data_IF_111517680277
#
_entry.id   IF_111517680277
#
_cell.length_a   1.000
_cell.length_b   1.000
_cell.length_c   1.000
_cell.angle_alpha   90.00
_cell.angle_beta   90.00
_cell.angle_gamma   90.00
#
_symmetry.space_group_name_H-M   'P 1'
#
loop_
_entity.id
_entity.type
_entity.pdbx_description
1 polymer ?
#
# COMPACT_ATOMS: atom_id res chain seq x y z
N UNK A 1 -27.38 -11.83 4.52
CA UNK A 1 -27.57 -10.85 5.59
C UNK A 1 -26.98 -9.82 5.25
N UNK A 2 -27.30 -8.78 5.49
CA UNK A 2 -26.72 -7.48 5.41
C UNK A 2 -25.82 -6.86 6.07
N UNK A 3 -24.75 -6.65 6.23
CA UNK A 3 -23.88 -6.25 7.48
C UNK A 3 -24.03 -4.74 7.26
N UNK A 4 -24.17 -4.11 8.55
CA UNK A 4 -24.32 -2.79 8.86
C UNK A 4 -23.14 -1.74 8.17
N UNK A 5 -22.35 -2.37 7.91
CA UNK A 5 -20.78 -1.75 6.92
C UNK A 5 -21.37 -1.67 5.25
N UNK A 6 -22.31 -2.13 4.87
CA UNK A 6 -23.02 -2.66 2.92
C UNK A 6 -23.96 -1.53 3.00
N UNK A 7 -24.50 -1.07 4.10
CA UNK A 7 -25.65 0.26 3.84
C UNK A 7 -25.33 1.14 4.01
N UNK A 8 -24.30 1.77 5.17
CA UNK A 8 -24.08 3.19 5.49
C UNK A 8 -22.27 2.91 6.05
N UNK A 9 -21.75 4.50 5.46
CA UNK A 9 -20.84 4.64 6.10
C UNK A 9 -20.75 5.86 6.68
N UNK A 10 -19.99 6.08 8.41
CA UNK A 10 -19.73 7.29 9.24
C UNK A 10 -18.92 8.75 7.88
N UNK A 11 -19.86 9.60 7.86
CA UNK A 11 -19.25 10.82 7.02
C UNK A 11 -17.83 11.12 7.67
N UNK A 12 -17.21 11.61 6.97
CA UNK A 12 -15.79 11.76 6.87
C UNK A 12 -14.71 10.74 7.91
N UNK A 13 -15.05 9.57 7.62
CA UNK A 13 -14.34 8.46 8.35
C UNK A 13 -14.07 7.40 6.56
N UNK A 14 -13.02 7.97 6.49
CA UNK A 14 -12.12 7.19 5.00
C UNK A 14 -11.36 6.67 5.44
N UNK A 15 -10.73 6.02 4.09
CA UNK A 15 -9.28 5.27 4.41
C UNK A 15 -8.49 6.08 3.74
N UNK A 16 -7.06 6.49 3.85
CA UNK A 16 -6.29 7.29 3.27
C UNK A 16 -5.28 6.44 2.53
N UNK A 17 -5.11 6.78 0.92
CA UNK A 17 -3.69 5.80 0.14
C UNK A 17 -2.86 6.72 0.38
N UNK A 18 -1.96 6.16 0.40
CA UNK A 18 -0.50 6.38 0.53
C UNK A 18 0.30 5.89 -0.45
N UNK A 19 1.57 6.37 -0.78
CA UNK A 19 2.13 5.93 -1.82
C UNK A 19 3.84 6.44 -1.01
N UNK A 20 5.05 5.40 -1.96
CA UNK A 20 6.16 5.49 -1.81
C UNK A 20 6.63 5.36 -2.87
N UNK A 21 7.89 5.29 -3.01
CA UNK A 21 9.01 4.90 -3.97
C UNK A 21 9.97 4.09 -3.15
N UNK A 22 10.61 2.90 -3.74
CA UNK A 22 11.52 2.01 -3.09
C UNK A 22 12.18 1.24 -3.82
N UNK A 23 13.23 0.30 -3.42
CA UNK A 23 14.12 -0.70 -4.03
C UNK A 23 13.78 -2.15 -3.89
N UNK A 24 13.56 -3.15 -4.93
CA UNK A 24 13.53 -4.45 -4.15
C UNK A 24 14.63 -5.33 -4.67
N UNK A 25 15.32 -5.68 -3.79
CA UNK A 25 16.50 -6.54 -3.82
C UNK A 25 16.05 -8.13 -4.11
N UNK A 26 17.30 -8.52 -4.21
CA UNK A 26 17.25 -9.99 -4.31
C UNK A 26 16.61 -10.61 -5.71
N UNK A 27 16.17 -9.93 -6.68
CA UNK A 27 16.14 -10.71 -7.87
C UNK A 27 16.96 -11.64 -8.42
N UNK A 28 16.74 -12.63 -9.34
CA UNK A 28 17.83 -13.60 -9.55
C UNK A 28 17.72 -12.95 -11.13
N UNK A 29 18.35 -11.70 -11.89
CA UNK A 29 18.68 -11.22 -12.73
C UNK A 29 17.44 -10.37 -13.79
N UNK A 30 16.55 -10.30 -12.95
CA UNK A 30 14.66 -10.12 -13.78
C UNK A 30 14.32 -8.68 -12.59
N UNK A 31 15.73 -8.16 -12.25
CA UNK A 31 15.54 -6.66 -12.02
C UNK A 31 15.79 -5.84 -12.87
N UNK A 32 16.11 -4.53 -13.06
CA UNK A 32 16.06 -3.18 -13.82
C UNK A 32 17.61 -3.45 -14.58
N UNK A 33 17.48 -2.55 -15.67
CA UNK A 33 18.73 -2.80 -16.29
C UNK A 33 19.03 -1.80 -16.52
N UNK A 34 20.08 -1.17 -15.17
CA UNK A 34 20.47 -0.15 -14.86
C UNK A 34 21.02 1.07 -15.38
N UNK A 35 21.41 0.57 -16.91
CA UNK A 35 21.74 1.27 -17.77
C UNK A 35 21.04 1.88 -18.65
N UNK A 36 19.81 1.59 -19.07
CA UNK A 36 18.50 1.90 -19.46
C UNK A 36 17.66 2.71 -18.32
N UNK A 37 17.66 2.39 -17.00
CA UNK A 37 17.07 3.33 -16.07
C UNK A 37 17.99 3.87 -14.98
N UNK A 38 18.26 5.12 -15.20
CA UNK A 38 18.96 5.90 -14.32
C UNK A 38 18.53 6.45 -13.03
N UNK A 39 17.39 6.52 -12.68
CA UNK A 39 17.01 6.59 -11.25
C UNK A 39 16.75 5.67 -10.57
N UNK A 40 16.89 4.56 -11.06
CA UNK A 40 17.04 3.02 -10.12
C UNK A 40 18.51 3.06 -9.82
N UNK A 41 19.77 3.28 -10.67
CA UNK A 41 20.77 3.45 -10.30
C UNK A 41 21.25 4.51 -9.61
N UNK A 42 20.65 5.72 -9.05
CA UNK A 42 20.55 6.40 -8.66
C UNK A 42 20.11 6.70 -7.49
N UNK A 43 19.31 5.77 -7.03
CA UNK A 43 18.75 5.24 -5.97
C UNK A 43 19.13 4.69 -4.70
N UNK A 44 19.98 3.17 -5.57
CA UNK A 44 20.93 2.47 -5.10
C UNK A 44 21.94 3.18 -5.00
N UNK A 45 22.47 3.77 -5.71
CA UNK A 45 23.72 4.67 -5.05
C UNK A 45 23.47 4.98 -4.06
N UNK A 46 22.37 6.06 -3.99
CA UNK A 46 22.31 7.23 -2.67
C UNK A 46 21.73 6.18 -1.63
N UNK A 47 21.52 5.12 -1.41
CA UNK A 47 20.85 3.96 -0.54
C UNK A 47 22.70 3.49 0.27
N UNK A 48 23.09 3.41 -0.62
CA UNK A 48 24.23 2.42 -0.53
C UNK A 48 25.58 3.63 0.44
N UNK A 49 25.55 4.77 -0.38
CA UNK A 49 26.05 5.98 0.57
C UNK A 49 25.55 6.31 1.85
N UNK A 50 24.31 6.04 2.39
CA UNK A 50 24.08 6.47 3.40
C UNK A 50 24.02 4.98 4.30
N UNK A 51 24.75 4.03 4.17
CA UNK A 51 24.77 3.21 4.38
C UNK A 51 26.56 3.08 4.97
N UNK A 52 27.18 3.82 4.22
CA UNK A 52 28.39 4.00 4.20
C UNK A 52 29.46 3.15 3.18
N UNK A 53 28.56 3.00 1.92
CA UNK A 53 29.54 2.26 1.09
C UNK A 53 29.77 3.00 -0.03
N UNK A 54 30.84 3.53 -0.10
CA UNK A 54 31.02 4.16 -1.34
C UNK A 54 31.48 4.00 -2.48
N UNK A 55 30.66 4.61 -3.57
CA UNK A 55 30.30 3.84 -4.74
C UNK A 55 30.78 4.56 -5.81
N UNK A 56 30.99 6.07 -5.83
CA UNK A 56 31.51 6.81 -6.66
C UNK A 56 32.20 6.51 -7.60
N UNK A 57 31.59 6.56 -9.03
CA UNK A 57 32.70 6.41 -10.18
C UNK A 57 32.50 4.39 -10.25
N UNK A 58 32.04 3.90 -9.61
CA UNK A 58 31.79 2.50 -9.65
C UNK A 58 30.91 2.14 -11.01
N UNK A 59 30.97 1.48 -12.14
CA UNK A 59 30.38 0.87 -12.59
C UNK A 59 29.66 -0.36 -12.06
N UNK A 60 27.80 -0.05 -11.58
CA UNK A 60 27.21 -0.59 -10.97
C UNK A 60 26.19 -1.93 -12.34
N UNK A 61 26.39 -2.98 -12.39
CA UNK A 61 26.06 -3.76 -13.20
C UNK A 61 25.03 -4.58 -12.78
N UNK A 62 23.92 -4.94 -12.05
CA UNK A 62 23.19 -6.01 -11.65
C UNK A 62 21.68 -5.78 -12.18
N UNK A 63 21.39 -7.20 -12.43
CA UNK A 63 19.79 -6.79 -12.44
C UNK A 63 19.05 -7.63 -11.18
N UNK A 64 19.65 -7.51 -10.37
CA UNK A 64 19.05 -8.17 -8.86
C UNK A 64 17.88 -7.14 -8.25
N UNK A 65 17.69 -5.87 -8.52
CA UNK A 65 17.66 -4.50 -8.03
C UNK A 65 16.51 -4.38 -9.05
N UNK A 66 15.48 -3.69 -8.53
CA UNK A 66 14.41 -2.86 -9.34
C UNK A 66 13.50 -1.40 -8.64
N UNK A 67 13.48 -0.56 -8.76
CA UNK A 67 12.24 0.48 -8.60
C UNK A 67 11.30 0.29 -8.55
N UNK A 68 10.25 0.74 -7.30
CA UNK A 68 8.89 -0.05 -7.55
C UNK A 68 8.72 0.97 -6.86
N UNK A 69 7.21 1.15 -7.14
CA UNK A 69 6.04 2.07 -6.48
C UNK A 69 5.31 1.19 -5.30
N UNK A 70 4.92 1.71 -4.11
CA UNK A 70 4.91 1.04 -2.82
C UNK A 70 2.82 1.67 -2.69
N UNK A 71 2.14 1.28 -2.68
CA UNK A 71 0.72 1.61 -2.43
C UNK A 71 0.38 0.88 -1.10
N UNK A 72 -0.18 1.44 -0.54
CA UNK A 72 -1.44 1.26 0.92
C UNK A 72 -2.30 1.72 1.23
N UNK A 73 -3.62 1.50 1.84
CA UNK A 73 -4.83 2.30 2.72
C UNK A 73 -4.75 1.93 4.04
N UNK A 74 -4.19 3.58 4.32
CA UNK A 74 -4.57 3.43 5.92
C UNK A 74 -5.49 3.71 6.11
N UNK A 75 -6.21 2.45 7.17
CA UNK A 75 -7.39 2.48 7.86
C UNK A 75 -7.92 3.70 8.59
N UNK A 76 -8.80 3.97 8.31
CA UNK A 76 -9.43 4.78 9.42
C UNK A 76 -9.61 4.30 10.91
N UNK A 77 -8.92 5.29 12.16
CA UNK A 77 -8.54 4.40 13.34
C UNK A 77 -7.32 3.43 13.08
N UNK A 78 -6.75 3.73 12.22
CA UNK A 78 -5.34 3.00 12.33
C UNK A 78 -4.24 3.75 13.27
N UNK A 79 -4.18 2.80 14.50
CA UNK A 79 -3.13 3.04 15.91
C UNK A 79 -1.85 3.06 15.12
N UNK A 80 -0.95 3.97 15.58
CA UNK A 80 0.86 3.89 15.56
C UNK A 80 0.81 2.21 16.13
N UNK A 81 1.82 1.37 15.32
CA UNK A 81 2.70 0.38 15.74
C UNK A 81 1.55 -0.59 14.64
N UNK A 82 0.84 -0.57 14.37
CA UNK A 82 -0.36 -1.43 13.60
C UNK A 82 0.23 -1.70 12.40
N UNK A 83 -0.52 -3.19 11.64
CA UNK A 83 0.31 -3.50 10.58
C UNK A 83 -0.70 -3.39 9.34
N UNK A 84 -0.39 -2.61 8.30
CA UNK A 84 -1.43 -3.08 6.96
C UNK A 84 -0.62 -3.54 5.75
N UNK A 85 -1.26 -4.53 4.81
CA UNK A 85 -0.92 -4.64 3.62
C UNK A 85 -0.67 -3.45 2.45
N UNK A 86 0.52 -4.37 1.92
CA UNK A 86 1.01 -3.10 0.58
C UNK A 86 1.38 -3.96 -0.96
N UNK A 87 1.13 -2.77 -1.74
CA UNK A 87 0.69 -3.31 -2.97
C UNK A 87 2.09 -2.96 -3.65
N UNK A 88 3.07 -3.60 -4.31
CA UNK A 88 4.43 -3.42 -4.62
C UNK A 88 4.34 -3.60 -6.47
N UNK A 89 4.25 -2.53 -6.56
CA UNK A 89 4.16 -2.54 -8.34
C UNK A 89 6.08 -1.62 -8.90
N UNK A 90 6.67 -2.62 -9.83
CA UNK A 90 7.41 -2.31 -10.64
C UNK A 90 7.41 -0.83 -11.51
N UNK A 91 8.26 -0.17 -11.64
CA UNK A 91 8.36 1.21 -12.01
C UNK A 91 9.52 1.25 -13.27
N UNK A 92 10.43 0.22 -13.36
CA UNK A 92 11.34 -0.11 -14.48
C UNK A 92 11.02 -0.55 -15.40
N UNK A 93 12.03 -1.44 -15.90
CA UNK A 93 11.63 -2.55 -16.65
C UNK A 93 12.08 -3.92 -16.08
N UNK A 94 11.90 -4.21 -14.97
CA UNK A 94 12.18 -5.04 -14.35
C UNK A 94 11.09 -6.33 -15.09
N UNK A 95 11.36 -7.58 -15.19
CA UNK A 95 10.53 -8.50 -15.68
C UNK A 95 9.90 -9.07 -14.94
N UNK A 96 10.57 -9.63 -13.69
CA UNK A 96 9.58 -10.54 -12.57
C UNK A 96 10.38 -9.82 -11.18
N UNK A 97 9.56 -9.71 -10.09
CA UNK A 97 9.89 -9.05 -8.53
C UNK A 97 9.67 -10.99 -7.75
N UNK A 98 9.14 -11.60 -8.29
CA UNK A 98 9.35 -13.00 -7.45
C UNK A 98 10.64 -13.26 -6.50
N UNK A 99 10.37 -13.84 -5.49
CA UNK A 99 11.72 -13.93 -4.49
C UNK A 99 12.05 -12.54 -3.92
N UNK A 100 11.90 -11.61 -4.61
CA UNK A 100 12.42 -10.00 -3.77
C UNK A 100 12.13 -9.32 -2.59
N UNK A 101 12.74 -9.15 -2.24
CA UNK A 101 12.51 -8.18 -0.51
C UNK A 101 12.45 -6.14 -1.31
N UNK A 102 11.33 -6.02 -0.51
CA UNK A 102 11.16 -4.64 -0.51
C UNK A 102 12.39 -3.97 0.96
N UNK A 103 13.24 -3.08 0.15
CA UNK A 103 13.58 -1.95 1.19
C UNK A 103 13.14 -1.45 2.13
N UNK A 104 13.46 -1.25 3.16
CA UNK A 104 12.72 0.57 4.18
C UNK A 104 12.19 1.39 2.68
N UNK A 105 11.52 1.52 3.17
CA UNK A 105 10.17 2.36 1.97
C UNK A 105 9.45 3.50 2.90
N UNK A 106 9.56 4.52 2.33
CA UNK A 106 8.35 5.51 3.75
C UNK A 106 7.58 5.75 2.68
N UNK A 107 6.21 5.44 3.38
CA UNK A 107 4.47 5.73 2.54
C UNK A 107 4.29 6.99 3.14
N UNK A 108 3.99 7.76 2.06
CA UNK A 108 3.57 9.45 2.05
C UNK A 108 2.23 9.88 1.81
N UNK A 109 1.05 10.15 2.28
CA UNK A 109 0.24 10.95 2.37
C UNK A 109 -0.04 12.00 1.47
N UNK A 110 -1.14 12.57 0.88
CA UNK A 110 -1.31 13.49 -0.24
C UNK A 110 -1.14 15.03 0.34
N UNK A 111 -0.43 14.92 1.61
CA UNK A 111 -0.02 16.24 2.64
C UNK A 111 1.67 16.36 2.26
N UNK A 112 2.25 14.77 1.47
CA UNK A 112 3.66 14.68 1.08
C UNK A 112 3.88 14.50 3.27
N UNK A 113 3.18 13.91 4.01
CA UNK A 113 4.00 13.89 5.14
C UNK A 113 4.07 12.10 5.16
N UNK A 114 4.85 11.48 5.74
CA UNK A 114 4.89 10.29 6.07
C UNK A 114 4.25 9.56 7.45
N UNK A 115 3.46 8.94 6.83
CA UNK A 115 2.55 7.72 7.78
C UNK A 115 2.94 6.53 8.05
N UNK A 116 3.22 5.60 6.91
CA UNK A 116 3.89 4.35 7.23
C UNK A 116 5.26 4.07 6.95
N UNK A 117 5.45 3.14 7.20
CA UNK A 117 6.91 2.34 6.40
C UNK A 117 6.98 0.99 5.95
N UNK A 118 6.96 0.27 4.53
CA UNK A 118 7.14 -0.41 4.55
C UNK A 118 8.38 -0.88 4.19
N UNK A 119 8.50 -2.64 4.29
CA UNK A 119 9.48 -3.15 3.90
C UNK A 119 8.86 -4.99 3.90
N UNK A 120 9.37 -5.68 3.47
CA UNK A 120 9.43 -7.81 3.86
C UNK A 120 9.42 -7.93 1.99
N UNK A 121 9.43 -9.39 2.07
CA UNK A 121 9.84 -10.40 1.05
C UNK A 121 7.94 -10.22 0.76
N UNK A 122 8.34 -9.71 -1.26
CA UNK A 122 7.20 -9.92 -2.16
C UNK A 122 6.37 -11.16 -1.94
N UNK A 123 5.12 -11.47 -1.90
CA UNK A 123 4.34 -12.76 -2.57
C UNK A 123 3.77 -11.83 -3.90
N UNK A 124 4.14 -12.64 -5.38
CA UNK A 124 4.19 -12.51 -6.36
C UNK A 124 2.71 -13.60 -6.27
N UNK A 125 1.77 -13.50 -7.35
CA UNK A 125 0.47 -14.38 -7.71
C UNK A 125 1.03 -15.04 -9.30
N UNK A 126 2.11 -14.28 -9.73
CA UNK A 126 1.93 -14.66 -11.28
C UNK A 126 3.49 -15.42 -11.57
N UNK A 127 3.59 -15.89 -12.70
CA UNK A 127 4.96 -16.72 -12.52
C UNK A 127 5.43 -16.43 -14.34
N UNK A 128 6.40 -16.65 -14.66
CA UNK A 128 7.31 -16.47 -15.85
C UNK A 128 8.05 -17.45 -16.07
N UNK A 129 7.62 -18.75 -17.11
CA UNK A 129 8.89 -19.22 -17.49
C UNK A 129 9.25 -19.23 -18.89
N UNK A 130 10.52 -19.12 -18.96
CA UNK A 130 10.97 -18.50 -20.53
C UNK A 130 11.79 -20.24 -20.95
N UNK A 131 11.74 -20.63 -21.88
CA UNK A 131 12.27 -21.89 -22.70
C UNK A 131 12.68 -21.58 -24.03
N UNK A 132 13.81 -22.73 -24.60
CA UNK A 132 14.37 -22.18 -26.02
C UNK A 132 13.17 -21.76 -27.32
N UNK A 133 11.93 -22.74 -26.66
CA UNK A 133 10.75 -22.49 -28.08
C UNK A 133 9.58 -22.24 -27.64
N UNK A 134 9.74 -21.80 -26.22
CA UNK A 134 8.23 -21.45 -25.98
C UNK A 134 7.94 -20.38 -24.16
N UNK A 135 7.50 -19.04 -24.64
CA UNK A 135 7.28 -18.19 -23.15
C UNK A 135 6.26 -18.33 -22.50
N UNK A 136 6.06 -18.61 -21.52
CA UNK A 136 4.78 -19.14 -20.77
C UNK A 136 4.48 -17.91 -19.88
N UNK A 137 3.71 -16.85 -19.51
CA UNK A 137 3.64 -15.99 -18.36
C UNK A 137 1.95 -16.27 -17.96
N UNK A 138 1.87 -16.38 -16.85
CA UNK A 138 0.54 -16.77 -15.78
C UNK A 138 0.66 -15.89 -14.70
N UNK A 139 -0.31 -14.47 -14.88
CA UNK A 139 -0.39 -13.76 -14.40
C UNK A 139 0.66 -12.51 -14.30
N UNK A 140 0.83 -11.07 -13.35
CA UNK A 140 1.17 -9.80 -13.64
C UNK A 140 2.38 -10.24 -12.74
N UNK A 141 3.92 -10.98 -13.22
CA UNK A 141 4.78 -10.96 -12.63
C UNK A 141 5.73 -9.71 -11.40
N UNK A 142 5.56 -8.54 -12.55
CA UNK A 142 6.23 -7.42 -11.68
C UNK A 142 4.78 -6.50 -11.18
N UNK A 143 3.93 -7.14 -10.33
CA UNK A 143 3.10 -7.11 -9.32
C UNK A 143 3.03 -7.67 -8.08
N UNK A 144 3.42 -7.23 -6.56
CA UNK A 144 3.34 -7.99 -5.71
C UNK A 144 2.84 -7.56 -4.58
N UNK A 145 2.43 -8.48 -3.46
CA UNK A 145 1.43 -8.01 -2.35
C UNK A 145 3.03 -8.60 -0.95
N UNK A 146 2.73 -7.38 -0.15
CA UNK A 146 3.61 -7.61 1.32
C UNK A 146 2.34 -7.98 2.11
N UNK A 147 1.86 -9.18 2.86
CA UNK A 147 0.88 -8.56 4.07
C UNK A 147 1.82 -8.25 5.19
N UNK A 148 0.53 -7.68 5.77
CA UNK A 148 1.30 -7.12 6.90
C UNK A 148 3.00 -6.27 6.56
N UNK A 149 2.69 -5.92 5.46
CA UNK A 149 3.82 -5.43 5.17
C UNK A 149 4.92 -3.94 5.43
N UNK A 150 3.73 -3.18 6.13
CA UNK A 150 3.58 -1.89 6.40
C UNK A 150 3.32 -1.43 7.72
N UNK A 151 3.94 -0.55 8.32
CA UNK A 151 3.82 -0.41 10.26
C UNK A 151 3.37 1.53 10.02
N UNK A 152 2.28 1.36 10.41
CA UNK A 152 2.08 2.91 10.63
C UNK A 152 2.81 3.38 11.93
N UNK A 153 3.12 4.54 11.25
CA UNK A 153 4.05 5.37 12.25
C UNK A 153 3.47 6.85 12.73
N UNK A 154 2.48 7.46 12.31
CA UNK A 154 1.43 8.04 12.42
C UNK A 154 0.36 7.90 12.28
N UNK A 155 -0.67 8.30 12.86
CA UNK A 155 -2.22 8.10 12.94
C UNK A 155 -2.86 9.45 12.28
N UNK A 156 -3.54 9.08 11.66
CA UNK A 156 -4.75 10.58 11.03
C UNK A 156 -5.57 10.87 12.12
N UNK A 157 -5.85 11.45 13.06
CA UNK A 157 -6.80 12.03 13.77
C UNK A 157 -8.08 12.10 13.71
N UNK A 158 -8.89 11.35 14.01
CA UNK A 158 -9.90 11.50 13.76
C UNK A 158 -10.98 11.79 15.32
N UNK A 159 -11.11 13.30 14.54
CA UNK A 159 -12.07 13.87 16.50
C UNK A 159 -13.44 13.92 16.49
N UNK A 160 -13.72 12.40 16.05
CA UNK A 160 -15.57 12.23 16.54
C UNK A 160 -15.94 12.51 17.69
N UNK A 161 -15.27 12.51 18.66
CA UNK A 161 -15.60 13.35 20.18
C UNK A 161 -15.83 15.13 19.89
N UNK A 162 -15.38 15.47 18.84
CA UNK A 162 -15.78 17.16 18.63
C UNK A 162 -16.69 17.44 17.51
N UNK A 163 -17.53 16.36 17.01
CA UNK A 163 -18.36 16.73 15.74
C UNK A 163 -19.69 16.75 16.60
N UNK A 164 -20.60 17.81 17.09
CA UNK A 164 -21.85 18.00 17.29
C UNK A 164 -22.48 16.71 17.05
N UNK A 165 -23.09 15.93 16.07
CA UNK A 165 -23.43 15.11 15.66
C UNK A 165 -22.90 14.36 14.33
N UNK A 166 -23.06 13.11 14.68
CA UNK A 166 -22.49 11.78 13.80
C UNK A 166 -23.87 11.54 12.66
N UNK A 167 -23.21 11.54 11.32
CA UNK A 167 -24.04 11.44 10.06
C UNK A 167 -23.64 10.34 9.70
N UNK A 168 -24.68 9.60 8.64
CA UNK A 168 -24.75 8.43 8.34
C UNK A 168 -24.37 8.49 6.83
N UNK A 169 -23.57 8.38 6.10
CA UNK A 169 -24.16 8.40 4.40
C UNK A 169 -24.55 7.31 4.01
N UNK A 170 -25.40 6.81 3.42
CA UNK A 170 -25.58 5.36 2.38
C UNK A 170 -25.06 5.57 1.56
N UNK A 171 -24.24 4.16 1.01
CA UNK A 171 -23.62 3.90 -0.22
C UNK A 171 -23.99 4.18 -1.09
N UNK A 172 -25.62 3.91 -1.06
CA UNK A 172 -26.86 4.11 -2.07
C UNK A 172 -27.77 4.55 -1.49
N UNK A 173 -27.83 6.03 -2.17
CA UNK A 173 -28.21 6.98 -1.76
C UNK A 173 -30.08 6.47 -1.81
N UNK A 174 -31.30 6.39 -1.02
CA UNK A 174 -32.27 5.98 -0.85
C UNK A 174 -33.50 6.76 0.48
N UNK A 175 -34.16 7.24 -0.39
CA UNK A 175 -35.23 7.77 0.97
C UNK A 175 -35.81 7.00 1.49
N UNK A 176 -36.28 5.77 1.00
CA UNK A 176 -37.05 4.77 1.67
C UNK A 176 -36.09 3.90 3.13
N UNK A 177 -34.68 3.81 2.80
CA UNK A 177 -33.95 3.25 3.36
C UNK A 177 -33.07 4.21 4.37
N UNK A 178 -33.23 4.90 4.09
CA UNK A 178 -32.87 6.33 5.42
C UNK A 178 -33.68 6.86 6.26
N UNK A 179 -35.14 7.01 5.78
CA UNK A 179 -36.42 7.24 6.94
C UNK A 179 -36.52 5.31 7.64
N UNK A 180 -36.30 4.32 7.43
CA UNK A 180 -36.16 2.87 7.89
C UNK A 180 -35.02 2.75 8.65
N UNK A 181 -33.52 3.28 8.67
CA UNK A 181 -32.54 3.48 9.28
C UNK A 181 -32.71 4.46 10.50
N UNK A 182 -33.43 5.23 10.23
CA UNK A 182 -33.40 6.50 11.32
C UNK A 182 -34.41 5.91 12.11
N UNK A 183 -35.22 5.40 11.90
CA UNK A 183 -36.71 4.99 12.78
C UNK A 183 -35.91 3.84 13.80
N UNK A 184 -35.09 3.26 12.69
CA UNK A 184 -34.83 2.01 13.56
C UNK A 184 -33.87 2.39 14.90
N UNK A 185 -32.93 3.33 14.76
CA UNK A 185 -32.00 3.99 15.47
C UNK A 185 -32.64 4.86 16.67
N UNK A 186 -33.85 5.69 16.53
CA UNK A 186 -34.87 6.39 17.02
C UNK A 186 -35.83 5.14 18.15
N UNK A 187 -35.71 3.94 17.50
CA UNK A 187 -36.37 3.25 18.54
C UNK A 187 -35.59 2.38 19.41
N UNK A 188 -34.20 2.05 18.97
CA UNK A 188 -33.58 1.91 19.82
C UNK A 188 -32.85 2.27 20.96
N UNK A 189 -32.71 4.13 20.69
CA UNK A 189 -32.23 4.97 21.63
C UNK A 189 -33.52 5.08 22.99
N UNK A 190 -34.76 5.31 22.31
CA UNK A 190 -36.08 4.82 23.51
C UNK A 190 -35.98 3.83 24.22
N UNK A 191 -35.36 2.49 23.40
CA UNK A 191 -35.49 1.41 24.35
C UNK A 191 -34.27 1.50 25.31
N UNK A 192 -33.47 2.59 25.42
CA UNK A 192 -32.05 2.31 26.03
C UNK A 192 -32.21 3.03 27.50
N UNK A 193 -33.00 3.83 27.37
CA UNK A 193 -33.42 5.04 28.38
C UNK A 193 -34.60 4.35 29.80
N UNK A 194 -34.66 3.05 30.25
CA UNK A 194 -35.05 2.77 30.84
C UNK A 194 -34.25 1.79 31.90
#
# INVERSE_FOLDING_TARGET
MLFRSDLANIEGVRQNQLIGYGLVVGLNGTGDTLNNIPFTKQSLQAMLERMGVNIRGATIRTGNVAAVMVTGNLPAFGTQGTRMDVTVSALGDAKNLQGGTLLVTPLLGADGNVYAVAQGSLAISGFQAEGEAAKIVRGVPTVGRIANGAIIEREIEFALNRLPNVRLALRNADFTTAKRIAAAVNDLDRKSVV
#
